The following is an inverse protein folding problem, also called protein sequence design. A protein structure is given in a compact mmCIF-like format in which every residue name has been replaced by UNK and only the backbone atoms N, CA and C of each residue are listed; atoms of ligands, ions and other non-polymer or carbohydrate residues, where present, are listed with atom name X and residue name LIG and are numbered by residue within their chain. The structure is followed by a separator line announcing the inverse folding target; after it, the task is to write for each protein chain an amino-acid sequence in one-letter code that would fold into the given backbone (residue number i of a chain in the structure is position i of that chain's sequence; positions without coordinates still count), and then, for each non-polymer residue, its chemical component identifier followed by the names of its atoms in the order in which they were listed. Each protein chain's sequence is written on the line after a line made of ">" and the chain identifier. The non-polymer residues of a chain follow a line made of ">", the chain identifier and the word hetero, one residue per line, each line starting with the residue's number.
data_IF_105769264479
#
_entry.id   IF_105769264479
#
_cell.length_a   1.000
_cell.length_b   1.000
_cell.length_c   1.000
_cell.angle_alpha   90.00
_cell.angle_beta   90.00
_cell.angle_gamma   90.00
#
_symmetry.space_group_name_H-M   'P 1'
#
loop_
_entity.id
_entity.type
_entity.pdbx_description
1 polymer ?
#
# COMPACT_ATOMS: atom_id res chain seq x y z
N UNK A 1 -20.58 -5.38 1.65
CA UNK A 1 -20.25 -3.90 1.54
C UNK A 1 -18.77 -4.01 1.24
N UNK A 2 -18.08 -2.66 0.95
CA UNK A 2 -16.58 -2.83 0.72
C UNK A 2 -16.60 -1.82 2.22
N UNK A 3 -15.52 -1.99 2.88
CA UNK A 3 -14.70 -1.34 3.82
C UNK A 3 -13.94 -0.02 3.35
N UNK A 4 -13.78 1.23 3.61
CA UNK A 4 -12.75 1.99 3.42
C UNK A 4 -11.80 1.58 4.33
N UNK A 5 -10.43 1.57 4.24
CA UNK A 5 -8.93 1.96 4.62
C UNK A 5 -8.50 3.03 4.60
N UNK A 6 -7.16 3.29 5.08
CA UNK A 6 -6.43 4.40 5.14
C UNK A 6 -5.12 3.38 5.20
N UNK A 7 -3.93 3.97 4.64
CA UNK A 7 -2.45 3.22 4.70
C UNK A 7 -1.93 4.14 6.46
N UNK A 8 -1.86 3.50 7.08
CA UNK A 8 -1.36 3.68 8.36
C UNK A 8 0.43 3.61 8.18
N UNK A 9 0.70 3.10 7.63
CA UNK A 9 2.52 3.23 7.30
C UNK A 9 2.90 1.56 6.38
N UNK A 10 4.37 1.82 6.67
CA UNK A 10 4.97 0.34 5.82
C UNK A 10 5.84 -0.27 7.59
N UNK A 11 5.66 -1.45 7.29
CA UNK A 11 6.43 -2.14 8.29
C UNK A 11 7.23 -2.99 7.74
N UNK A 12 8.32 -3.14 8.45
CA UNK A 12 9.33 -4.39 7.60
C UNK A 12 9.38 -5.94 8.73
N UNK A 13 9.03 -6.78 7.73
CA UNK A 13 8.78 -8.45 8.72
C UNK A 13 10.51 -8.56 9.09
N UNK A 14 10.10 -8.95 10.17
CA UNK A 14 11.71 -9.06 10.45
C UNK A 14 12.52 -10.40 10.33
N UNK A 15 11.82 -11.28 10.37
CA UNK A 15 12.18 -12.18 9.59
C UNK A 15 12.42 -12.55 8.32
N UNK A 16 12.18 -12.00 7.61
CA UNK A 16 12.43 -11.91 6.15
C UNK A 16 13.02 -10.89 5.40
N UNK A 17 12.68 -9.48 6.27
CA UNK A 17 13.27 -8.35 5.78
C UNK A 17 12.27 -7.61 4.88
N UNK A 18 11.11 -8.56 4.80
CA UNK A 18 10.13 -7.97 3.13
C UNK A 18 9.15 -6.46 4.17
N UNK A 19 9.51 -5.72 3.41
CA UNK A 19 8.28 -5.05 3.32
C UNK A 19 6.42 -4.76 3.29
N UNK A 20 5.80 -4.58 4.50
CA UNK A 20 4.46 -4.56 4.65
C UNK A 20 3.97 -3.27 4.51
N UNK A 21 2.79 -3.05 4.10
CA UNK A 21 2.34 -2.15 3.67
C UNK A 21 0.79 -2.35 4.76
N UNK A 22 0.55 -1.65 5.69
CA UNK A 22 -0.15 -1.73 6.61
C UNK A 22 -1.69 -0.62 6.49
N UNK A 23 -3.00 -1.51 5.95
CA UNK A 23 -4.17 -0.46 6.19
C UNK A 23 -5.01 -1.20 7.51
N UNK A 24 -5.72 0.33 7.91
CA UNK A 24 -6.02 0.95 9.14
C UNK A 24 -7.62 0.33 8.62
N UNK A 25 -8.87 0.14 9.46
CA UNK A 25 -10.18 0.71 9.13
C UNK A 25 -10.26 1.82 9.72
N UNK A 26 -11.25 2.56 9.29
CA UNK A 26 -11.85 4.09 9.78
C UNK A 26 -11.44 4.10 11.33
N UNK A 27 -12.12 3.66 12.10
CA UNK A 27 -12.90 3.16 13.31
C UNK A 27 -11.47 2.02 14.30
N UNK A 28 -10.22 2.16 13.64
CA UNK A 28 -8.74 1.53 13.88
C UNK A 28 -9.54 0.28 15.08
N UNK A 29 -10.04 -0.41 14.56
CA UNK A 29 -10.45 -2.05 14.80
C UNK A 29 -9.82 -2.57 14.04
N UNK A 30 -9.82 -2.77 12.77
CA UNK A 30 -8.50 -3.70 11.95
C UNK A 30 -7.75 -3.23 11.38
N UNK A 31 -6.53 -3.85 11.07
CA UNK A 31 -5.21 -4.03 10.45
C UNK A 31 -5.26 -5.03 9.39
N UNK A 32 -5.06 -4.43 7.84
CA UNK A 32 -4.80 -5.59 7.20
C UNK A 32 -3.54 -5.48 6.35
N UNK A 33 -2.54 -6.13 6.94
CA UNK A 33 -0.94 -6.11 6.67
C UNK A 33 -0.77 -7.50 5.17
N UNK A 34 -0.30 -6.36 4.36
CA UNK A 34 -0.18 -6.85 3.00
C UNK A 34 1.38 -6.75 2.34
N UNK A 35 2.06 -7.90 2.26
CA UNK A 35 3.49 -7.98 1.85
C UNK A 35 3.71 -7.66 0.30
N UNK A 36 4.48 -6.16 0.16
CA UNK A 36 4.79 -5.68 -1.12
C UNK A 36 6.28 -5.87 -1.44
N UNK A 37 6.54 -5.45 -2.38
CA UNK A 37 8.11 -5.05 -2.86
C UNK A 37 8.99 -3.80 -2.64
N UNK A 38 10.45 -4.01 -2.34
CA UNK A 38 11.33 -2.69 -2.02
C UNK A 38 10.22 -1.78 -2.71
N UNK A 39 10.12 -1.94 -3.90
CA UNK A 39 9.80 -0.59 -5.06
C UNK A 39 8.73 -0.26 -4.51
N UNK A 40 7.47 -0.63 -4.52
CA UNK A 40 6.23 -0.52 -4.15
C UNK A 40 5.86 0.10 -2.96
N UNK A 41 7.09 -0.30 -1.71
CA UNK A 41 7.62 0.23 -0.77
C UNK A 41 7.66 1.73 -0.95
N UNK A 42 8.81 1.81 -1.34
CA UNK A 42 9.85 3.16 -1.79
C UNK A 42 8.53 3.84 -2.05
N UNK A 43 7.82 3.32 -3.35
CA UNK A 43 7.11 4.78 -3.93
C UNK A 43 5.86 5.16 -2.69
N UNK A 44 5.00 4.55 -2.10
CA UNK A 44 4.22 4.81 -1.00
C UNK A 44 4.97 5.34 0.17
N UNK A 45 5.96 5.23 0.56
CA UNK A 45 6.65 6.12 1.62
C UNK A 45 7.44 7.33 1.68
N UNK A 46 7.25 7.50 -0.52
CA UNK A 46 7.52 8.81 -1.01
C UNK A 46 6.50 10.16 -0.56
N UNK A 47 5.30 9.60 -1.10
CA UNK A 47 3.91 10.36 -0.57
C UNK A 47 3.71 10.11 0.98
N UNK A 48 3.86 9.24 1.62
CA UNK A 48 3.74 9.43 3.07
C UNK A 48 4.58 10.28 3.61
N UNK A 49 5.41 10.55 3.88
CA UNK A 49 7.05 11.12 4.00
C UNK A 49 6.95 12.49 3.44
N UNK A 50 6.01 12.52 2.24
CA UNK A 50 6.03 13.93 1.39
C UNK A 50 7.65 14.16 0.96
N UNK A 51 8.12 13.22 -0.09
CA UNK A 51 9.44 13.35 -0.24
C UNK A 51 9.41 14.17 -1.89
N UNK A 52 10.12 15.20 -1.76
CA UNK A 52 9.81 15.65 -3.26
C UNK A 52 11.07 15.24 -4.35
N UNK A 53 9.96 14.59 -5.47
CA UNK A 53 11.00 14.11 -6.39
C UNK A 53 11.31 15.35 -7.77
N UNK A 54 12.04 15.37 -8.13
CA UNK A 54 12.70 16.10 -9.31
C UNK A 54 11.77 15.69 -10.69
N UNK A 55 12.07 14.87 -11.15
CA UNK A 55 10.97 14.18 -12.20
C UNK A 55 9.81 13.14 -11.50
N UNK A 56 9.14 12.91 -12.61
CA UNK A 56 7.89 12.17 -12.21
C UNK A 56 8.67 10.70 -12.02
N UNK A 57 7.87 10.08 -10.92
CA UNK A 57 8.27 8.45 -10.55
C UNK A 57 7.66 7.68 -11.66
N UNK A 58 7.59 6.32 -11.35
CA UNK A 58 6.81 5.12 -12.12
C UNK A 58 5.20 5.75 -11.85
N UNK A 59 4.62 5.52 -10.64
CA UNK A 59 3.50 5.85 -9.92
C UNK A 59 2.87 7.33 -10.45
N UNK A 60 3.59 8.29 -10.04
CA UNK A 60 3.53 9.68 -11.12
C UNK A 60 3.25 9.59 -12.23
N UNK A 61 4.05 9.28 -13.34
CA UNK A 61 4.18 9.23 -14.24
C UNK A 61 2.79 8.42 -14.99
N UNK A 62 1.92 7.28 -14.27
CA UNK A 62 0.94 6.68 -14.95
C UNK A 62 -0.41 7.33 -13.98
N UNK A 63 -0.18 8.37 -13.28
CA UNK A 63 -1.49 9.05 -12.78
C UNK A 63 -0.98 10.54 -13.55
N UNK A 64 -0.31 11.00 -14.28
CA UNK A 64 -0.29 12.23 -15.64
C UNK A 64 -0.73 11.35 -16.37
N UNK A 65 -0.37 10.38 -16.73
CA UNK A 65 -1.49 9.75 -18.07
C UNK A 65 -2.72 9.27 -17.96
N UNK A 66 -3.07 9.09 -16.83
CA UNK A 66 -4.58 8.95 -16.48
C UNK A 66 -5.47 10.30 -17.07
N UNK A 67 -5.08 11.18 -16.40
CA UNK A 67 -5.18 12.52 -16.51
C UNK A 67 -5.39 13.44 -17.68
N UNK A 68 -3.83 13.15 -18.70
CA UNK A 68 -3.97 13.50 -20.16
C UNK A 68 -4.85 12.67 -20.62
N UNK A 69 -4.95 11.49 -20.52
CA UNK A 69 -5.91 10.49 -21.19
C UNK A 69 -7.51 11.04 -20.50
N UNK A 70 -7.71 12.29 -19.62
CA UNK A 70 -9.18 12.59 -19.45
C UNK A 70 -9.95 11.94 -18.52
N UNK A 71 -9.46 10.90 -17.63
CA UNK A 71 -9.99 9.71 -16.46
C UNK A 71 -9.23 10.17 -15.14
N UNK A 72 -9.99 9.91 -14.61
CA UNK A 72 -9.46 10.07 -13.21
C UNK A 72 -9.65 8.92 -12.22
N UNK A 73 -8.82 8.85 -11.14
CA UNK A 73 -8.86 7.70 -10.27
C UNK A 73 -9.55 7.65 -9.34
N UNK A 74 -10.91 7.20 -9.72
CA UNK A 74 -12.41 7.44 -8.44
C UNK A 74 -12.05 6.66 -7.28
N UNK A 75 -11.62 5.48 -7.21
CA UNK A 75 -11.13 4.92 -5.89
C UNK A 75 -10.30 3.51 -6.59
N UNK A 76 -9.80 2.85 -5.42
CA UNK A 76 -9.34 1.28 -5.36
C UNK A 76 -10.00 0.07 -4.85
N UNK A 77 -10.00 -0.30 -5.43
CA UNK A 77 -11.09 -1.87 -4.47
C UNK A 77 -10.06 -3.42 -4.74
N UNK A 78 -9.82 -3.73 -3.16
CA UNK A 78 -8.93 -4.88 -3.13
C UNK A 78 -10.29 -5.82 -2.48
N UNK A 79 -10.23 -6.22 -3.76
CA UNK A 79 -11.52 -7.28 -4.07
C UNK A 79 -11.57 -8.91 -3.16
N UNK A 80 -10.05 -9.93 -3.92
CA UNK A 80 -10.19 -10.98 -3.86
C UNK A 80 -8.45 -11.23 -2.91
N UNK A 81 -8.69 -12.73 -2.36
CA UNK A 81 -7.35 -13.44 -1.73
C UNK A 81 -7.37 -14.65 -1.98
N UNK A 82 -6.23 -15.36 -2.67
CA UNK A 82 -6.12 -16.78 -3.17
C UNK A 82 -4.63 -16.90 -2.90
N UNK A 83 -4.74 -18.05 -1.78
CA UNK A 83 -3.68 -18.54 -1.79
C UNK A 83 -2.29 -17.35 -1.45
N UNK A 84 -2.27 -17.03 -0.13
CA UNK A 84 -1.78 -15.48 0.15
C UNK A 84 -1.35 -14.08 -0.86
N UNK A 85 -2.72 -14.01 -2.59
CA UNK A 85 -2.36 -13.61 -3.27
C UNK A 85 -3.67 -12.61 -3.27
N UNK A 86 -3.07 -11.27 -3.20
CA UNK A 86 -4.13 -10.46 -3.39
C UNK A 86 -4.57 -9.85 -4.64
N UNK A 87 -5.38 -9.69 -4.93
CA UNK A 87 -6.11 -9.00 -6.23
C UNK A 87 -6.60 -7.37 -5.92
N UNK A 88 -6.77 -6.62 -6.73
CA UNK A 88 -7.19 -5.06 -6.96
C UNK A 88 -7.46 -4.48 -8.15
N UNK A 89 -8.80 -4.01 -8.19
CA UNK A 89 -9.05 -3.11 -8.91
C UNK A 89 -8.34 -1.54 -9.03
N UNK A 90 -7.98 -1.04 -10.01
CA UNK A 90 -8.01 0.27 -10.04
C UNK A 90 -9.22 1.01 -10.69
N UNK A 91 -10.18 1.55 -10.20
CA UNK A 91 -11.40 2.29 -10.90
C UNK A 91 -11.35 3.44 -11.20
N UNK A 92 -10.88 3.56 -12.86
CA UNK A 92 -11.03 4.61 -13.34
C UNK A 92 -12.52 5.66 -13.50
N UNK A 93 -12.70 6.85 -13.94
CA UNK A 93 -14.12 7.01 -13.86
C UNK A 93 -13.83 8.26 -15.80
N UNK A 94 -14.01 8.44 -16.49
CA UNK A 94 -14.00 9.23 -17.77
C UNK A 94 -15.31 10.87 -17.66
N UNK A 95 -15.28 11.68 -18.07
CA UNK A 95 -15.76 12.26 -18.36
C UNK A 95 -17.20 12.55 -18.59
N UNK A 96 -18.11 11.71 -19.37
CA UNK A 96 -19.04 10.77 -18.92
C UNK A 96 -19.70 9.72 -17.58
N UNK A 97 -18.82 9.85 -16.74
CA UNK A 97 -19.13 9.45 -15.32
C UNK A 97 -19.08 7.47 -15.88
N UNK A 98 -18.36 7.12 -16.61
CA UNK A 98 -18.47 5.68 -16.73
C UNK A 98 -17.14 5.36 -15.87
N UNK A 99 -17.17 3.93 -15.28
CA UNK A 99 -15.93 3.53 -14.60
C UNK A 99 -15.40 2.39 -15.65
N UNK A 100 -14.40 2.38 -15.49
CA UNK A 100 -13.62 1.60 -16.20
C UNK A 100 -12.30 0.79 -14.82
N UNK A 101 -12.62 -0.43 -14.68
CA UNK A 101 -11.89 -1.55 -13.49
C UNK A 101 -10.67 -1.95 -14.14
N UNK A 102 -9.63 -1.72 -13.92
CA UNK A 102 -8.31 -2.02 -14.33
C UNK A 102 -7.79 -2.81 -13.23
N UNK A 103 -7.16 -4.24 -13.74
CA UNK A 103 -6.60 -5.61 -12.74
C UNK A 103 -5.57 -4.84 -12.19
N UNK A 104 -4.87 -4.87 -11.49
CA UNK A 104 -3.45 -4.35 -11.00
C UNK A 104 -3.16 -5.63 -9.27
N UNK A 105 -2.36 -5.30 -8.94
CA UNK A 105 -1.36 -5.53 -7.53
C UNK A 105 -2.27 -4.73 -6.66
N UNK A 106 -2.13 -5.15 -5.15
CA UNK A 106 -2.50 -3.85 -4.40
C UNK A 106 -1.54 -3.06 -4.23
N UNK A 107 -0.43 -3.09 -4.05
CA UNK A 107 0.65 -2.48 -3.98
C UNK A 107 0.39 -1.12 -4.75
N UNK A 108 0.16 -1.69 -5.97
CA UNK A 108 0.53 -0.21 -7.09
C UNK A 108 -0.68 0.28 -7.45
N UNK A 109 -1.80 -0.31 -6.44
CA UNK A 109 -3.06 0.36 -6.38
C UNK A 109 -3.18 1.50 -5.52
N UNK A 110 -2.56 1.18 -4.00
CA UNK A 110 -2.42 1.95 -3.08
C UNK A 110 -1.41 2.97 -3.11
N UNK A 111 -0.28 2.78 -4.22
CA UNK A 111 0.55 3.40 -4.37
C UNK A 111 -0.21 4.90 -5.19
N UNK A 112 -0.80 4.39 -6.06
CA UNK A 112 -1.72 4.99 -6.89
C UNK A 112 -2.59 6.25 -6.25
N UNK A 113 -3.59 5.49 -5.45
CA UNK A 113 -4.74 6.25 -4.54
C UNK A 113 -4.03 6.71 -4.03
N UNK A 114 -2.93 6.73 -2.67
CA UNK A 114 -2.52 8.02 -1.94
C UNK A 114 -1.60 9.22 -2.57
N UNK A 115 -1.52 9.30 -4.08
CA UNK A 115 -1.10 9.62 -4.75
C UNK A 115 -2.04 10.89 -4.76
N UNK A 116 -3.39 10.77 -5.40
CA UNK A 116 -4.60 11.36 -5.46
C UNK A 116 -5.68 11.58 -4.46
N UNK A 117 -5.54 11.12 -3.38
CA UNK A 117 -6.31 10.79 -2.12
C UNK A 117 -7.62 10.44 -2.69
N UNK A 118 -7.64 9.18 -3.27
CA UNK A 118 -8.69 8.08 -3.83
C UNK A 118 -8.57 6.72 -2.46
N UNK A 119 -10.04 6.55 -2.54
CA UNK A 119 -10.45 5.39 -1.76
C UNK A 119 -9.95 4.47 -1.71
N UNK A 120 -9.76 3.57 -0.26
CA UNK A 120 -8.95 2.58 -0.62
C UNK A 120 -10.42 1.66 -0.19
N UNK A 121 -10.72 0.86 -0.61
CA UNK A 121 -11.79 0.09 -0.20
C UNK A 121 -11.41 -1.91 -0.16
N UNK A 122 -11.75 -2.00 0.42
CA UNK A 122 -11.50 -3.24 0.94
C UNK A 122 -12.88 -4.30 1.07
N UNK A 123 -12.75 -5.22 0.39
CA UNK A 123 -13.62 -7.00 0.49
C UNK A 123 -13.96 -7.30 1.82
N UNK A 124 -15.39 -7.42 2.18
CA UNK A 124 -15.69 -8.57 3.20
C UNK A 124 -14.48 -9.51 3.42
N UNK A 125 -14.50 -10.44 2.23
CA UNK A 125 -13.63 -11.32 1.92
C UNK A 125 -12.41 -11.34 2.36
N UNK A 126 -11.85 -10.07 2.08
CA UNK A 126 -10.46 -10.11 1.91
C UNK A 126 -10.15 -9.66 3.35
N UNK A 127 -10.76 -8.75 4.05
CA UNK A 127 -10.73 -8.60 5.95
C UNK A 127 -11.19 -9.71 6.58
N UNK A 128 -11.91 -10.91 6.58
CA UNK A 128 -12.23 -11.68 6.83
C UNK A 128 -11.03 -12.77 7.08
N UNK A 129 -10.19 -13.16 5.81
CA UNK A 129 -8.87 -13.57 5.63
C UNK A 129 -7.96 -13.12 6.53
N UNK A 130 -7.68 -12.11 5.98
CA UNK A 130 -5.89 -11.40 6.56
C UNK A 130 -6.69 -10.05 7.41
N UNK A 131 -7.40 -9.71 7.67
CA UNK A 131 -7.28 -8.82 8.72
C UNK A 131 -7.07 -8.96 9.91
N UNK A 132 -6.30 -8.45 11.09
CA UNK A 132 -5.82 -8.92 12.15
C UNK A 132 -6.90 -7.64 13.14
N UNK A 133 -7.42 -8.02 14.50
CA UNK A 133 -8.77 -7.14 15.22
C UNK A 133 -7.38 -6.43 16.20
N UNK A 134 -7.83 -5.35 15.70
CA UNK A 134 -6.60 -4.41 17.31
C UNK A 134 -7.35 -4.23 18.34
N UNK A 135 -8.65 -5.05 18.47
CA UNK A 135 -9.79 -4.74 20.05
C UNK A 135 -9.99 -6.01 20.75
N UNK A 136 -9.52 -7.11 20.62
CA UNK A 136 -9.77 -8.48 21.49
C UNK A 136 -8.83 -8.30 22.28
N UNK A 137 -9.33 -8.37 23.52
CA UNK A 137 -8.42 -8.67 25.00
C UNK A 137 -7.92 -10.34 24.81
N UNK A 138 -8.33 -11.53 23.46
CA UNK A 138 -7.79 -12.62 23.74
C UNK A 138 -6.64 -12.44 22.94
N UNK A 139 -6.15 -11.87 21.86
CA UNK A 139 -5.58 -11.60 20.98
C UNK A 139 -4.27 -10.18 21.49
N UNK A 140 -4.32 -9.87 23.03
CA UNK A 140 -3.01 -8.78 23.31
C UNK A 140 -1.63 -9.18 23.61
N UNK A 141 -1.05 -10.45 23.10
CA UNK A 141 -0.11 -10.93 22.71
C UNK A 141 -0.03 -10.74 21.33
N UNK A 142 -0.41 -11.29 20.52
CA UNK A 142 -0.68 -11.18 19.09
C UNK A 142 -0.11 -9.80 18.94
N UNK A 143 -1.45 -9.01 19.63
CA UNK A 143 -1.67 -7.07 18.80
C UNK A 143 -0.51 -6.38 19.55
N UNK A 144 0.11 -7.13 21.04
CA UNK A 144 1.18 -6.13 21.35
C UNK A 144 2.16 -6.89 20.93
N UNK A 145 2.79 -7.61 20.05
CA UNK A 145 3.81 -7.95 18.95
C UNK A 145 4.02 -7.22 18.31
N UNK A 146 2.57 -7.11 17.44
CA UNK A 146 2.17 -6.49 16.15
C UNK A 146 2.01 -4.87 16.35
N UNK A 147 1.74 -4.16 17.58
CA UNK A 147 2.18 -3.14 17.62
C UNK A 147 3.81 -2.98 18.42
N UNK A 148 4.54 -3.91 19.14
CA UNK A 148 5.74 -3.65 18.91
C UNK A 148 6.65 -3.49 17.76
N UNK A 149 6.11 -3.97 17.03
CA UNK A 149 6.75 -4.51 15.47
C UNK A 149 6.45 -3.16 14.88
N UNK A 150 5.41 -2.35 14.67
CA UNK A 150 5.09 -1.76 14.11
C UNK A 150 5.80 -0.13 14.95
N UNK A 151 5.59 -0.38 15.93
CA UNK A 151 6.21 1.38 17.33
C UNK A 151 8.16 1.25 17.30
N UNK A 152 8.74 0.05 16.38
CA UNK A 152 10.22 -0.35 16.47
C UNK A 152 10.51 0.22 15.01
N UNK A 153 10.12 0.32 14.10
CA UNK A 153 10.46 1.06 13.05
C UNK A 153 10.23 2.50 12.83
N UNK A 154 11.79 2.60 12.99
CA UNK A 154 12.39 4.07 12.33
C UNK A 154 12.62 4.37 11.43
N UNK A 155 12.16 5.26 10.64
CA UNK A 155 12.14 5.54 9.47
C UNK A 155 14.09 5.23 8.57
N UNK A 156 14.93 5.77 9.51
CA UNK A 156 16.38 5.57 9.34
C UNK A 156 16.72 3.43 8.78
N UNK A 157 15.73 2.81 9.87
CA UNK A 157 15.94 1.87 8.91
C UNK A 157 15.48 1.29 7.64
N UNK A 158 15.08 2.13 7.05
CA UNK A 158 14.36 1.49 5.46
C UNK A 158 15.41 2.73 4.60
N UNK A 159 16.06 3.26 4.93
CA UNK A 159 17.05 4.42 4.67
C UNK A 159 18.18 3.20 4.05
N UNK A 160 18.72 2.58 5.31
CA UNK A 160 19.68 1.17 5.46
C UNK A 160 19.24 0.36 3.98
N UNK A 161 18.57 -0.27 4.16
CA UNK A 161 18.11 -1.36 2.99
C UNK A 161 18.22 -0.26 1.68
N UNK A 162 17.57 0.90 1.71
CA UNK A 162 17.78 1.08 0.03
C UNK A 162 19.77 1.85 -0.05
N UNK A 163 20.35 1.83 0.77
CA UNK A 163 22.07 2.14 0.61
C UNK A 163 21.99 0.66 0.27
N UNK A 164 21.60 -0.71 0.71
CA UNK A 164 22.21 -2.01 0.40
C UNK A 164 22.32 -2.15 -0.90
N UNK A 165 21.01 -1.98 -1.76
CA UNK A 165 20.11 -2.24 -3.04
C UNK A 165 21.25 -0.91 -4.00
N UNK A 166 21.59 -0.07 -3.70
CA UNK A 166 21.98 1.19 -4.56
C UNK A 166 23.35 0.92 -5.29
N UNK A 167 24.50 -1.06 -4.35
CA UNK A 167 25.35 -1.08 -4.71
C UNK A 167 25.83 -1.81 -6.61
N UNK A 168 24.57 -1.72 -7.11
CA UNK A 168 24.29 -2.24 -8.81
C UNK A 168 24.45 -1.97 -9.83
N UNK A 169 24.84 -0.40 -9.41
CA UNK A 169 24.99 0.93 -10.45
C UNK A 169 26.22 2.03 -10.26
N UNK A 170 27.43 0.58 -9.99
CA UNK A 170 28.89 1.67 -10.49
C UNK A 170 29.13 0.20 -11.94
N UNK A 171 29.32 1.36 -13.14
CA UNK A 171 29.88 1.01 -14.19
C UNK A 171 31.27 0.53 -14.24
N UNK A 172 31.41 -0.89 -14.65
CA UNK A 172 33.07 -1.30 -14.70
C UNK A 172 34.11 -0.06 -15.88
N UNK A 173 35.19 0.11 -14.61
CA UNK A 173 35.96 0.80 -15.50
C UNK A 173 36.79 -0.73 -16.42
#
# INVERSE_FOLDING_TARGET
>A
MLSEMQVMGIAIDTRTGSPIVVLQDMDNRRALPIWIGSAEASAIIRVIENIQVRRPMTHDLIINMIEELDYKLDRIEIYDVEKETYFANIVLRDKKKQEHAIDSRPSDAIALAIRVGAPILVSPTVLASGSISCNSQKDEEDAKEFRDFIQNIKPSDFERLMKDNTDFDRPAD
#
